data_IF_752321254268
#
_entry.id   IF_752321254268
#
_cell.length_a   1.000
_cell.length_b   1.000
_cell.length_c   1.000
_cell.angle_alpha   90.00
_cell.angle_beta   90.00
_cell.angle_gamma   90.00
#
_symmetry.space_group_name_H-M   'P 1'
#
loop_
_entity.id
_entity.type
_entity.pdbx_description
1 polymer ?
#
# COMPACT_ATOMS: atom_id res chain seq x y z
N UNK A 1 -39.62 -22.31 -8.94
CA UNK A 1 -38.62 -21.73 -8.28
C UNK A 1 -38.79 -21.46 -6.71
N UNK A 2 -37.78 -22.53 -6.00
CA UNK A 2 -38.14 -21.82 -4.47
C UNK A 2 -37.58 -20.43 -3.81
N UNK A 3 -38.48 -19.76 -3.61
CA UNK A 3 -38.22 -18.69 -2.61
C UNK A 3 -36.75 -18.45 -2.29
N UNK A 4 -36.14 -19.73 -1.73
CA UNK A 4 -35.05 -20.07 -1.38
C UNK A 4 -33.95 -19.46 -1.74
N UNK A 5 -34.01 -20.13 -3.11
CA UNK A 5 -32.54 -19.91 -4.04
C UNK A 5 -32.41 -18.33 -4.23
N UNK A 6 -33.50 -17.68 -4.89
CA UNK A 6 -33.22 -16.52 -5.23
C UNK A 6 -32.98 -16.13 -3.84
N UNK A 7 -32.85 -15.78 -2.59
CA UNK A 7 -32.40 -15.30 -1.44
C UNK A 7 -31.48 -15.59 -1.20
N UNK A 8 -30.98 -17.06 -1.75
CA UNK A 8 -29.12 -17.08 -1.44
C UNK A 8 -28.11 -16.10 -2.70
N UNK A 9 -28.97 -16.03 -3.40
CA UNK A 9 -28.17 -15.45 -4.62
C UNK A 9 -28.33 -13.66 -4.64
N UNK A 10 -29.26 -13.33 -4.32
CA UNK A 10 -29.60 -11.84 -3.56
C UNK A 10 -28.93 -11.34 -2.53
N UNK A 11 -28.03 -12.50 -1.78
CA UNK A 11 -27.32 -12.41 -0.24
C UNK A 11 -25.61 -12.64 -0.69
N UNK A 12 -25.60 -12.97 -1.88
CA UNK A 12 -23.96 -13.43 -2.35
C UNK A 12 -22.84 -11.50 -2.68
N UNK A 13 -21.86 -11.37 -1.95
CA UNK A 13 -21.29 -10.44 -2.00
C UNK A 13 -20.84 -9.85 -3.07
N UNK A 14 -20.80 -9.10 -3.84
CA UNK A 14 -19.96 -8.19 -4.83
C UNK A 14 -18.70 -9.07 -4.95
N UNK A 15 -17.90 -9.44 -3.97
CA UNK A 15 -16.87 -10.28 -4.02
C UNK A 15 -16.62 -11.51 -4.37
N UNK A 16 -17.69 -12.35 -3.87
CA UNK A 16 -17.96 -13.78 -4.45
C UNK A 16 -18.88 -13.72 -5.53
N UNK A 17 -19.32 -13.17 -5.94
CA UNK A 17 -19.37 -13.26 -7.79
C UNK A 17 -18.41 -12.78 -8.70
N UNK A 18 -17.42 -11.82 -8.22
CA UNK A 18 -16.24 -12.04 -8.91
C UNK A 18 -15.02 -13.10 -8.97
N UNK A 19 -15.23 -14.00 -7.39
CA UNK A 19 -14.71 -14.98 -7.13
C UNK A 19 -15.10 -15.72 -7.74
N UNK A 20 -16.45 -16.06 -8.39
CA UNK A 20 -16.88 -17.23 -9.29
C UNK A 20 -16.47 -16.88 -10.99
N UNK A 21 -16.82 -15.90 -11.36
CA UNK A 21 -16.78 -15.39 -12.53
C UNK A 21 -15.52 -15.11 -12.53
N UNK A 22 -14.32 -15.45 -11.91
CA UNK A 22 -12.88 -15.08 -12.05
C UNK A 22 -12.70 -13.93 -12.65
N UNK A 23 -10.82 -14.15 -13.38
CA UNK A 23 -10.87 -12.66 -14.37
C UNK A 23 -9.39 -12.70 -13.81
N UNK A 24 -8.84 -11.19 -14.65
CA UNK A 24 -7.58 -10.54 -14.49
C UNK A 24 -7.52 -9.81 -13.69
N UNK A 25 -6.97 -9.28 -12.62
CA UNK A 25 -6.69 -7.94 -11.71
C UNK A 25 -5.73 -7.10 -12.73
N UNK A 26 -5.85 -5.67 -12.05
CA UNK A 26 -4.90 -4.93 -12.86
C UNK A 26 -3.52 -4.77 -12.54
N UNK A 27 -3.14 -5.82 -12.19
CA UNK A 27 -1.25 -6.30 -11.97
C UNK A 27 -1.25 -7.02 -12.83
N UNK A 28 -2.17 -7.57 -13.72
CA UNK A 28 -1.90 -8.56 -14.65
C UNK A 28 -2.13 -9.88 -14.83
N UNK A 29 -2.03 -10.42 -12.90
CA UNK A 29 -2.50 -11.76 -12.59
C UNK A 29 -3.99 -12.44 -12.31
N UNK A 30 -4.26 -13.42 -12.45
CA UNK A 30 -5.78 -13.71 -12.32
C UNK A 30 -6.21 -13.31 -11.03
N UNK A 31 -7.29 -13.20 -10.49
CA UNK A 31 -7.58 -12.73 -9.02
C UNK A 31 -7.29 -13.01 -8.12
N UNK A 32 -6.51 -12.97 -6.68
CA UNK A 32 -6.63 -13.78 -5.43
C UNK A 32 -7.59 -14.00 -5.20
N UNK A 33 -8.97 -13.70 -5.71
CA UNK A 33 -9.46 -14.33 -4.68
C UNK A 33 -9.96 -15.51 -5.18
N UNK A 34 -9.98 -15.64 -6.59
CA UNK A 34 -9.97 -17.08 -7.57
C UNK A 34 -9.41 -17.89 -7.32
N UNK A 35 -8.00 -17.51 -7.13
CA UNK A 35 -7.11 -18.41 -6.64
C UNK A 35 -6.38 -19.27 -5.59
N UNK A 36 -5.91 -17.94 -4.73
CA UNK A 36 -5.48 -18.67 -3.53
C UNK A 36 -5.89 -17.93 -2.17
N UNK A 37 -6.47 -16.77 -2.07
CA UNK A 37 -7.18 -16.02 -1.17
C UNK A 37 -8.51 -16.47 -0.98
N UNK A 38 -8.74 -17.44 0.43
CA UNK A 38 -10.11 -17.87 0.68
C UNK A 38 -10.74 -16.89 1.80
N UNK A 39 -9.49 -16.89 2.87
CA UNK A 39 -10.15 -15.24 3.90
C UNK A 39 -10.28 -13.84 3.41
N UNK A 40 -11.04 -13.20 4.14
CA UNK A 40 -10.57 -12.07 3.56
C UNK A 40 -11.02 -11.21 5.10
N UNK A 41 -10.22 -10.02 5.04
CA UNK A 41 -9.85 -9.70 6.45
C UNK A 41 -9.78 -7.43 5.84
N UNK A 42 -10.95 -7.16 6.95
CA UNK A 42 -10.85 -5.54 6.20
C UNK A 42 -10.04 -5.05 5.82
N UNK A 43 -9.77 -4.29 4.80
CA UNK A 43 -8.67 -3.75 4.16
C UNK A 43 -8.95 -2.04 4.64
N UNK A 44 -7.73 -1.16 4.78
CA UNK A 44 -7.61 0.05 5.04
C UNK A 44 -6.90 0.63 3.81
N UNK A 45 -7.71 2.10 4.37
CA UNK A 45 -6.59 2.74 3.22
C UNK A 45 -5.20 2.97 3.56
N UNK A 46 -5.21 2.89 4.35
CA UNK A 46 -3.72 3.35 5.83
C UNK A 46 -2.64 2.09 5.07
N UNK A 47 -2.77 0.65 4.88
CA UNK A 47 -2.23 0.23 3.88
C UNK A 47 -1.88 -0.08 2.41
N UNK A 48 -2.56 0.57 1.79
CA UNK A 48 -2.38 1.58 0.58
C UNK A 48 -0.97 2.79 0.66
N UNK A 49 -1.09 3.60 1.85
CA UNK A 49 -0.18 4.48 1.71
C UNK A 49 0.87 3.99 2.61
N UNK A 50 1.28 2.83 3.42
CA UNK A 50 2.10 2.43 3.74
C UNK A 50 2.92 1.53 2.95
N UNK A 51 2.01 0.93 1.53
CA UNK A 51 2.69 0.35 0.26
C UNK A 51 3.47 1.11 -0.67
N UNK A 52 3.03 2.58 -0.93
CA UNK A 52 3.73 3.52 -1.47
C UNK A 52 3.00 4.09 -2.40
N UNK A 53 1.22 3.44 -2.55
CA UNK A 53 0.37 3.07 -3.80
C UNK A 53 -0.50 4.83 -3.41
N UNK A 54 -0.72 5.16 -5.20
CA UNK A 54 -1.41 6.33 -5.42
C UNK A 54 -2.98 6.19 -4.09
N UNK A 55 -2.97 6.87 -3.88
CA UNK A 55 -4.96 6.83 -3.09
C UNK A 55 -5.39 7.50 -4.18
N UNK A 56 -5.21 7.08 -5.43
CA UNK A 56 -6.29 7.26 -6.64
C UNK A 56 -7.55 5.86 -6.13
N UNK A 57 -8.82 6.28 -6.38
CA UNK A 57 -9.42 4.76 -6.00
C UNK A 57 -9.60 3.69 -7.22
N UNK A 58 -9.35 4.35 -8.19
CA UNK A 58 -9.02 3.25 -9.34
C UNK A 58 -8.09 2.66 -9.59
N UNK A 59 -6.83 2.77 -8.75
CA UNK A 59 -5.58 2.30 -8.35
C UNK A 59 -5.49 1.13 -7.20
N UNK A 60 -6.75 1.86 -6.52
CA UNK A 60 -6.59 0.86 -5.58
C UNK A 60 -7.84 -0.09 -4.76
N UNK A 61 -8.65 0.21 -5.73
CA UNK A 61 -9.84 -0.89 -6.26
C UNK A 61 -9.73 -2.24 -6.56
N UNK A 62 -10.26 -3.28 -6.64
CA UNK A 62 -10.30 -4.27 -7.05
C UNK A 62 -11.29 -4.69 -8.36
N UNK A 63 -11.21 -5.75 -8.63
CA UNK A 63 -12.79 -5.84 -10.18
C UNK A 63 -14.32 -5.82 -9.81
N UNK A 64 -13.67 -6.59 -7.96
CA UNK A 64 -14.78 -6.23 -7.58
C UNK A 64 -15.54 -5.42 -6.31
N UNK A 65 -14.79 -4.10 -7.28
CA UNK A 65 -15.31 -2.11 -6.50
C UNK A 65 -14.80 -2.08 -5.08
N UNK A 66 -14.53 -3.07 -4.58
CA UNK A 66 -13.71 -2.83 -2.82
C UNK A 66 -12.40 -2.64 -3.15
N UNK A 67 -11.83 -2.02 -1.85
CA UNK A 67 -10.20 -2.10 -2.00
C UNK A 67 -9.63 -3.51 -2.20
N UNK A 68 -8.19 -3.88 -2.93
CA UNK A 68 -7.36 -4.86 -3.20
C UNK A 68 -7.22 -6.00 -1.99
N UNK A 69 -7.44 -6.71 -2.24
CA UNK A 69 -7.16 -7.62 -1.01
C UNK A 69 -5.61 -8.01 -0.84
N UNK A 70 -4.99 -7.75 -1.74
CA UNK A 70 -3.78 -8.56 -1.99
C UNK A 70 -2.78 -7.52 -0.54
N UNK A 71 -3.70 -6.20 -0.81
CA UNK A 71 -3.10 -5.04 0.21
C UNK A 71 -2.96 -5.73 1.53
N UNK A 72 -3.87 -5.96 1.99
CA UNK A 72 -3.48 -6.83 3.65
C UNK A 72 -2.80 -8.07 3.61
N UNK A 73 -2.97 -8.66 2.40
CA UNK A 73 -2.16 -10.35 2.49
C UNK A 73 -0.72 -9.69 2.40
N UNK A 74 -0.19 -8.43 1.85
CA UNK A 74 1.30 -8.14 1.62
C UNK A 74 1.86 -7.58 2.57
N UNK A 75 0.64 -6.59 3.64
CA UNK A 75 1.19 -5.72 4.63
C UNK A 75 2.24 -5.96 5.84
N UNK A 76 2.30 -7.03 6.27
CA UNK A 76 2.90 -7.90 6.97
C UNK A 76 4.29 -7.83 6.68
N UNK A 77 4.96 -8.06 5.20
CA UNK A 77 5.71 -8.25 4.48
C UNK A 77 6.62 -6.56 4.35
N UNK A 78 5.68 -5.61 4.16
CA UNK A 78 5.72 -4.51 3.77
C UNK A 78 6.24 -4.16 5.38
N UNK A 79 5.42 -4.09 6.37
CA UNK A 79 6.10 -3.56 7.70
C UNK A 79 7.14 -3.78 7.82
N UNK A 80 7.89 -5.28 7.65
CA UNK A 80 8.77 -5.75 7.91
C UNK A 80 10.06 -5.34 6.79
N UNK A 81 9.83 -4.44 5.94
CA UNK A 81 11.05 -4.02 5.07
C UNK A 81 10.61 -2.47 4.95
N UNK A 82 9.78 -2.27 5.49
CA UNK A 82 9.97 -0.52 5.54
C UNK A 82 10.67 -0.67 7.16
N UNK A 83 10.12 -1.15 8.10
CA UNK A 83 11.27 -1.07 9.32
C UNK A 83 12.86 -1.01 9.26
N UNK A 84 13.62 -1.71 7.88
CA UNK A 84 14.70 -1.54 7.59
C UNK A 84 14.88 -0.21 6.60
N UNK A 85 14.09 0.35 6.48
CA UNK A 85 14.83 1.53 5.00
C UNK A 85 14.38 3.27 6.20
N UNK A 86 15.30 3.78 5.38
CA UNK A 86 14.84 5.09 6.38
C UNK A 86 13.57 5.61 5.64
N UNK A 87 13.20 7.03 5.70
CA UNK A 87 12.17 7.61 5.74
C UNK A 87 12.30 8.58 4.41
N UNK A 88 11.37 8.83 3.39
CA UNK A 88 10.95 10.31 2.97
C UNK A 88 11.22 11.28 3.61
N UNK A 89 12.63 12.77 3.49
CA UNK A 89 12.93 13.13 4.18
C UNK A 89 13.95 13.57 5.52
N UNK A 90 14.64 12.36 5.56
CA UNK A 90 15.33 12.33 6.49
C UNK A 90 16.59 12.35 5.58
N UNK A 91 17.32 12.68 6.63
CA UNK A 91 19.14 12.98 6.36
C UNK A 91 19.81 11.51 6.34
N UNK A 92 20.53 11.08 5.67
CA UNK A 92 21.73 9.74 5.73
C UNK A 92 22.93 10.25 5.27
N UNK A 93 23.75 9.29 5.39
CA UNK A 93 25.28 9.22 5.24
C UNK A 93 25.02 7.72 4.58
N UNK A 94 26.26 8.36 3.39
CA UNK A 94 26.84 7.09 2.45
C UNK A 94 27.94 6.52 3.29
N UNK A 95 28.23 5.41 3.41
CA UNK A 95 29.54 4.59 3.49
C UNK A 95 31.30 5.81 2.48
N UNK A 96 30.71 6.13 1.27
CA UNK A 96 31.60 7.11 0.92
C UNK A 96 31.16 8.59 1.97
N UNK A 97 30.87 8.70 2.42
CA UNK A 97 30.58 10.26 3.18
C UNK A 97 30.30 11.03 2.92
N UNK A 98 29.63 11.11 1.72
CA UNK A 98 28.23 12.12 0.75
C UNK A 98 27.42 11.54 2.15
N UNK A 99 26.80 13.27 2.18
CA UNK A 99 25.21 13.40 3.10
C UNK A 99 24.25 13.72 1.67
N UNK A 100 23.38 13.41 2.26
CA UNK A 100 21.99 13.71 1.57
C UNK A 100 20.72 12.79 1.92
N UNK A 101 19.71 13.86 1.16
CA UNK A 101 18.11 13.75 1.69
C UNK A 101 17.35 12.64 1.33
N UNK A 102 16.74 11.75 1.54
CA UNK A 102 15.67 10.70 1.04
C UNK A 102 14.64 11.45 0.09
N UNK A 103 15.06 11.30 -0.69
CA UNK A 103 13.55 11.44 -1.99
C UNK A 103 12.57 10.69 -1.64
N UNK A 104 13.14 9.82 -2.17
CA UNK A 104 12.27 8.48 -2.78
C UNK A 104 12.87 7.08 -2.37
N UNK A 105 11.30 6.09 -1.79
CA UNK A 105 12.07 4.71 -1.07
C UNK A 105 11.53 4.04 -1.78
N UNK A 106 12.13 2.56 -2.41
CA UNK A 106 11.95 1.45 -3.31
C UNK A 106 11.45 0.73 -2.22
N UNK A 107 10.75 0.20 -1.59
CA UNK A 107 10.34 -1.10 -0.06
C UNK A 107 10.88 -1.91 -0.61
N UNK A 108 10.37 -2.92 -1.81
CA UNK A 108 10.76 -4.04 -2.51
C UNK A 108 12.04 -4.33 -2.96
N UNK A 109 12.50 -3.17 -3.51
CA UNK A 109 13.89 -3.23 -4.32
C UNK A 109 14.88 -2.99 -3.16
N UNK A 110 14.47 -2.39 -1.78
CA UNK A 110 15.60 -1.87 -0.97
C UNK A 110 16.60 -1.26 -1.45
N UNK A 111 16.02 -0.06 -2.36
CA UNK A 111 16.55 0.46 -2.87
C UNK A 111 16.20 2.02 -2.66
N UNK A 112 16.71 3.43 -2.26
CA UNK A 112 16.91 4.77 -1.80
C UNK A 112 17.35 6.03 -2.65
N UNK A 113 16.55 6.60 -3.55
CA UNK A 113 17.09 7.56 -3.96
C UNK A 113 17.28 8.95 -3.25
N UNK A 114 18.61 9.63 -3.29
CA UNK A 114 19.14 10.34 -2.41
C UNK A 114 18.95 11.94 -3.52
N UNK A 115 18.59 12.87 -2.79
CA UNK A 115 18.96 14.47 -3.20
C UNK A 115 20.43 14.67 -2.59
N UNK A 116 21.75 14.75 -3.00
CA UNK A 116 22.80 14.90 -2.99
C UNK A 116 22.54 16.45 -3.73
N UNK A 117 23.23 17.15 -2.59
CA UNK A 117 24.13 18.61 -3.04
C UNK A 117 25.52 18.56 -2.91
N UNK A 118 25.99 19.09 -4.19
CA UNK A 118 27.25 18.84 -4.62
C UNK A 118 28.03 20.43 -3.62
N UNK A 119 29.37 19.92 -3.94
CA UNK A 119 30.17 21.92 -3.32
C UNK A 119 29.83 22.88 -4.08
N UNK A 120 28.99 22.69 -5.36
CA UNK A 120 28.50 23.82 -6.16
C UNK A 120 27.16 24.23 -6.25
N UNK A 121 26.22 23.14 -5.16
CA UNK A 121 24.97 23.66 -5.01
C UNK A 121 24.32 23.24 -5.52
N UNK A 122 24.45 22.16 -6.49
CA UNK A 122 23.63 21.18 -7.48
C UNK A 122 23.38 20.17 -6.81
N UNK A 123 21.86 19.88 -7.16
CA UNK A 123 21.31 18.80 -6.83
C UNK A 123 20.82 17.88 -7.15
N UNK A 124 21.52 16.72 -7.22
CA UNK A 124 21.84 15.21 -7.95
C UNK A 124 20.88 14.58 -7.02
N UNK A 125 19.92 13.51 -7.81
CA UNK A 125 19.56 12.70 -7.45
C UNK A 125 20.27 11.02 -7.53
N UNK A 126 20.63 10.28 -6.57
CA UNK A 126 21.37 8.85 -7.15
C UNK A 126 21.02 7.84 -6.49
N UNK A 127 20.88 7.17 -6.66
CA UNK A 127 19.95 5.25 -6.30
C UNK A 127 20.95 5.14 -5.46
N UNK A 128 20.87 4.41 -4.15
CA UNK A 128 21.75 3.43 -3.44
C UNK A 128 20.88 2.54 -3.16
N UNK A 129 21.58 1.53 -2.66
CA UNK A 129 21.38 0.40 -2.01
C UNK A 129 21.57 0.89 -0.59
N UNK A 130 20.01 -0.29 0.08
CA UNK A 130 19.97 -0.11 1.96
C UNK A 130 20.92 -0.22 2.43
N UNK A 131 22.34 -1.43 2.20
CA UNK A 131 23.30 -1.60 3.26
C UNK A 131 24.52 -0.51 2.68
N UNK A 132 24.20 0.22 2.20
CA UNK A 132 25.22 1.45 1.84
C UNK A 132 25.32 2.38 2.45
N UNK A 133 23.64 2.65 3.59
CA UNK A 133 23.41 3.56 4.01
C UNK A 133 23.68 3.56 5.37
N UNK A 134 24.13 4.54 5.65
CA UNK A 134 24.08 4.50 7.70
C UNK A 134 23.10 5.77 7.99
N UNK A 135 22.62 5.21 8.39
CA UNK A 135 20.90 5.95 9.03
C UNK A 135 20.47 5.22 10.50
N UNK A 136 19.74 6.26 11.29
CA UNK A 136 19.14 5.44 12.86
C UNK A 136 18.33 5.03 12.29
N UNK A 137 17.98 3.25 12.46
CA UNK A 137 16.59 2.96 11.81
C UNK A 137 15.52 4.08 13.44
N UNK A 138 14.48 3.96 12.55
CA UNK A 138 13.72 4.32 13.22
C UNK A 138 12.82 3.60 14.60
N UNK A 139 12.46 4.02 15.61
CA UNK A 139 11.42 3.93 16.38
C UNK A 139 10.08 4.29 15.85
N UNK A 140 9.22 2.99 16.31
CA UNK A 140 8.25 3.11 15.51
C UNK A 140 7.08 4.29 15.97
N UNK A 141 7.28 5.08 14.92
CA UNK A 141 6.55 5.78 15.58
C UNK A 141 5.20 5.57 15.62
N UNK A 142 4.74 5.86 16.76
CA UNK A 142 3.22 5.16 17.14
C UNK A 142 2.36 6.98 17.10
N UNK A 143 1.64 6.08 16.04
CA UNK A 143 0.46 7.46 15.26
C UNK A 143 1.34 8.49 14.62
N UNK A 144 1.31 7.77 13.14
CA UNK A 144 0.91 8.64 11.98
C UNK A 144 0.05 9.91 12.35
N UNK A 145 0.27 10.92 12.08
CA UNK A 145 -0.98 11.75 11.99
C UNK A 145 -1.54 11.35 11.25
N UNK A 146 -3.00 11.21 11.39
CA UNK A 146 -3.60 11.27 10.43
C UNK A 146 -4.36 12.49 9.36
N UNK A 147 -3.37 12.62 8.25
CA UNK A 147 -3.64 13.58 7.23
C UNK A 147 -5.35 13.61 7.31
N UNK A 148 -5.68 15.37 6.86
CA UNK A 148 -7.24 15.08 6.98
C UNK A 148 -7.98 14.61 5.93
N UNK A 149 -7.02 14.73 4.83
CA UNK A 149 -7.14 13.90 3.32
C UNK A 149 -7.67 12.51 3.68
N UNK A 150 -7.12 11.75 4.67
CA UNK A 150 -6.91 10.30 5.11
C UNK A 150 -8.04 10.10 5.64
N UNK A 151 -8.27 10.74 6.88
CA UNK A 151 -9.86 11.44 7.29
C UNK A 151 -10.98 11.47 6.36
N UNK A 152 -11.01 12.35 5.89
CA UNK A 152 -11.95 12.71 5.01
C UNK A 152 -12.59 11.08 4.35
N UNK A 153 -11.33 10.34 3.54
CA UNK A 153 -11.75 9.21 2.40
C UNK A 153 -11.97 8.04 3.41
N UNK A 154 -11.19 7.90 4.79
CA UNK A 154 -12.28 6.41 5.87
C UNK A 154 -13.17 7.24 5.83
N UNK A 155 -13.35 8.43 6.29
CA UNK A 155 -15.11 9.05 6.57
C UNK A 155 -16.03 8.27 5.64
N UNK A 156 -15.22 8.81 4.27
CA UNK A 156 -16.48 8.12 3.08
C UNK A 156 -16.56 6.75 3.13
N UNK A 157 -15.78 6.07 2.99
CA UNK A 157 -15.42 4.56 3.16
C UNK A 157 -16.65 4.24 3.91
N UNK A 158 -16.23 4.45 5.73
CA UNK A 158 -17.85 4.45 6.39
C UNK A 158 -19.01 4.75 6.34
N UNK A 159 -19.46 5.45 5.52
CA UNK A 159 -20.73 6.20 5.11
C UNK A 159 -20.79 4.78 4.20
N UNK A 160 -19.95 4.95 3.02
CA UNK A 160 -20.91 3.74 1.84
C UNK A 160 -20.73 2.27 2.73
N UNK A 161 -20.24 1.80 3.72
CA UNK A 161 -20.06 0.53 4.31
C UNK A 161 -21.74 0.45 4.71
N UNK A 162 -22.18 2.21 5.62
CA UNK A 162 -23.32 2.02 6.41
C UNK A 162 -24.45 2.02 5.39
N UNK A 163 -24.58 2.42 4.11
CA UNK A 163 -25.65 3.12 2.79
C UNK A 163 -25.85 1.20 2.33
N UNK A 164 -24.98 0.56 2.28
CA UNK A 164 -25.31 -1.26 1.92
C UNK A 164 -25.16 -1.93 2.73
N UNK A 165 -25.49 -2.08 4.29
CA UNK A 165 -26.66 -2.40 5.48
C UNK A 165 -27.90 -2.70 5.18
#
# INVERSE_FOLDING_TARGET
ISSAASDVYKRQGVRDETKIKGGIGICGRSLCCNTFLSEFVPVSIKMAKEQNLSLNPTKISGVCGRLMCCLKNEQDTYEYLNSKLPNVGDEVKTNTGVKGVVHEVSVLRQRVKLVVTDEKGEKELVDYKVDDLIFRPRKRREKVKMDDELKKLEAMEKKERKSKL
#
